data_IF_128296520198
#
_entry.id   IF_128296520198
#
_cell.length_a   1.000
_cell.length_b   1.000
_cell.length_c   1.000
_cell.angle_alpha   90.00
_cell.angle_beta   90.00
_cell.angle_gamma   90.00
#
_symmetry.space_group_name_H-M   'P 1'
#
loop_
_entity.id
_entity.type
_entity.pdbx_description
1 polymer ?
#
# COMPACT_ATOMS: atom_id res chain seq x y z
N UNK A 1 17.52 -34.77 -2.21
CA UNK A 1 16.45 -33.62 -2.93
C UNK A 1 15.12 -33.43 -1.64
N UNK A 2 15.83 -32.99 -0.40
CA UNK A 2 14.42 -33.01 0.03
C UNK A 2 13.82 -31.79 -0.38
N UNK A 3 12.22 -33.07 -0.83
CA UNK A 3 10.95 -32.00 -1.12
C UNK A 3 10.54 -31.68 -0.28
N UNK A 4 9.94 -29.94 -0.38
CA UNK A 4 9.14 -29.40 0.19
C UNK A 4 7.82 -30.17 0.52
N UNK A 5 7.09 -29.82 1.90
CA UNK A 5 6.15 -30.65 2.01
C UNK A 5 4.84 -29.86 0.91
N UNK A 6 3.74 -30.62 0.36
CA UNK A 6 3.27 -30.10 -0.65
C UNK A 6 1.86 -28.98 -0.02
N UNK A 7 1.82 -28.86 1.44
CA UNK A 7 1.67 -27.86 2.35
C UNK A 7 2.13 -26.50 2.17
N UNK A 8 3.29 -26.17 1.65
CA UNK A 8 3.94 -24.67 1.65
C UNK A 8 3.46 -24.11 0.61
N UNK A 9 3.12 -23.21 0.53
CA UNK A 9 2.43 -21.77 -0.46
C UNK A 9 4.50 -22.20 -1.33
N UNK A 10 3.54 -21.92 -2.58
CA UNK A 10 4.95 -21.64 -3.78
C UNK A 10 5.65 -20.02 -3.20
N UNK A 11 6.91 -19.64 -3.42
CA UNK A 11 7.48 -18.68 -3.08
C UNK A 11 6.78 -17.35 -3.74
N UNK A 12 6.11 -17.84 -5.12
CA UNK A 12 5.41 -16.79 -5.63
C UNK A 12 4.70 -15.89 -5.06
N UNK A 13 3.45 -17.27 -4.02
CA UNK A 13 2.57 -16.57 -3.23
C UNK A 13 3.03 -15.55 -2.04
N UNK A 14 4.02 -16.26 -1.47
CA UNK A 14 4.86 -15.51 -0.60
C UNK A 14 5.07 -14.27 -0.96
N UNK A 15 6.08 -13.88 -2.05
CA UNK A 15 6.18 -12.51 -2.56
C UNK A 15 5.31 -11.80 -2.88
N UNK A 16 3.91 -12.33 -3.36
CA UNK A 16 2.82 -11.59 -3.75
C UNK A 16 2.12 -10.57 -2.22
N UNK A 17 2.19 -11.80 -1.66
CA UNK A 17 1.10 -11.46 -0.01
C UNK A 17 2.89 -10.32 0.62
N UNK A 18 3.94 -10.45 0.61
CA UNK A 18 4.83 -9.13 1.01
C UNK A 18 3.99 -8.13 0.28
N UNK A 19 4.04 -8.41 -0.92
CA UNK A 19 3.85 -6.76 -1.18
C UNK A 19 2.39 -6.40 -1.03
N UNK A 20 1.43 -7.18 -0.53
CA UNK A 20 0.66 -6.64 -0.37
C UNK A 20 0.45 -5.92 0.93
N UNK A 21 1.12 -6.63 1.74
CA UNK A 21 1.66 -5.94 3.07
C UNK A 21 2.45 -4.81 2.84
N UNK A 22 3.38 -4.88 2.13
CA UNK A 22 3.84 -3.25 1.70
C UNK A 22 3.03 -1.94 1.22
N UNK A 23 2.30 -2.89 0.37
CA UNK A 23 1.38 -1.80 -0.02
C UNK A 23 0.03 -1.09 0.86
N UNK A 24 -0.33 -2.02 1.48
CA UNK A 24 -1.55 -1.78 3.04
C UNK A 24 -0.29 -0.67 4.27
N UNK A 25 1.28 -1.19 4.32
CA UNK A 25 1.28 -0.39 5.24
C UNK A 25 1.99 1.43 4.55
N UNK A 26 2.12 1.26 3.41
CA UNK A 26 2.29 2.49 2.78
C UNK A 26 1.18 3.28 2.86
N UNK A 27 -0.09 3.07 2.30
CA UNK A 27 -1.60 3.70 2.41
C UNK A 27 -1.43 4.25 4.04
N UNK A 28 -1.28 3.68 5.09
CA UNK A 28 -0.93 3.70 6.53
C UNK A 28 -0.44 4.85 6.95
N UNK A 29 1.11 4.91 6.20
CA UNK A 29 1.78 5.84 6.43
C UNK A 29 1.42 6.95 5.67
N UNK A 30 1.03 7.01 4.82
CA UNK A 30 0.28 8.49 4.20
C UNK A 30 -0.82 8.79 4.78
N UNK A 31 -1.82 7.84 5.60
CA UNK A 31 -2.71 8.92 6.87
C UNK A 31 -2.29 9.22 8.22
N UNK A 32 -0.93 8.92 8.23
CA UNK A 32 -0.44 9.88 9.16
C UNK A 32 0.17 10.98 9.39
N UNK A 33 0.49 11.71 7.71
CA UNK A 33 0.50 12.50 7.47
C UNK A 33 -1.31 13.23 7.46
N UNK A 34 -1.57 13.04 7.57
CA UNK A 34 -3.13 13.87 7.67
C UNK A 34 -3.44 14.36 8.81
N UNK A 35 -3.69 15.93 8.52
CA UNK A 35 -3.66 17.11 9.67
C UNK A 35 -4.83 16.16 10.68
N UNK A 36 -5.62 16.69 9.93
CA UNK A 36 -7.44 16.50 10.63
C UNK A 36 -8.14 15.00 10.62
N UNK A 37 -8.01 14.79 12.08
CA UNK A 37 -8.08 13.45 12.80
C UNK A 37 -9.15 12.58 12.05
N UNK A 38 -10.52 13.67 12.33
CA UNK A 38 -11.69 12.64 11.54
C UNK A 38 -11.59 12.01 10.45
N UNK A 39 -10.81 13.20 9.14
CA UNK A 39 -10.47 12.57 8.02
C UNK A 39 -9.32 11.61 8.14
N UNK A 40 -8.50 11.49 9.08
CA UNK A 40 -7.68 9.97 9.25
C UNK A 40 -8.18 9.19 10.00
N UNK A 41 -8.87 9.10 10.02
CA UNK A 41 -9.94 7.99 10.60
C UNK A 41 -10.82 7.33 9.97
N UNK A 42 -11.42 8.26 9.09
CA UNK A 42 -12.42 7.48 7.57
C UNK A 42 -11.72 7.46 6.67
N UNK A 43 -10.20 7.96 6.47
CA UNK A 43 -9.26 7.10 5.33
C UNK A 43 -8.70 5.83 6.16
N UNK A 44 -8.31 5.49 6.97
CA UNK A 44 -7.69 4.34 8.05
C UNK A 44 -9.29 3.37 7.57
N UNK A 45 -9.85 3.53 8.45
CA UNK A 45 -11.87 2.35 8.03
C UNK A 45 -12.04 2.42 6.62
N UNK A 46 -11.78 3.15 5.66
CA UNK A 46 -11.76 2.88 3.95
C UNK A 46 -10.24 2.23 3.78
N UNK A 47 -9.44 2.47 3.82
CA UNK A 47 -8.52 1.61 3.60
C UNK A 47 -8.33 0.25 3.92
N UNK A 48 -8.70 -0.48 5.19
CA UNK A 48 -9.45 -1.46 5.96
C UNK A 48 -10.18 -1.90 5.42
N UNK A 49 -11.20 -1.32 5.00
CA UNK A 49 -12.37 -2.03 4.12
C UNK A 49 -11.98 -2.30 2.63
N UNK A 50 -11.12 -1.32 1.97
CA UNK A 50 -10.82 -1.89 0.58
C UNK A 50 -10.00 -3.30 0.80
N UNK A 51 -8.89 -3.23 1.58
CA UNK A 51 -8.14 -4.60 1.80
C UNK A 51 -8.82 -5.67 2.53
N UNK A 52 -9.51 -5.44 3.05
CA UNK A 52 -10.47 -6.58 3.71
C UNK A 52 -11.61 -7.76 2.52
N UNK A 53 -12.06 -6.55 1.35
CA UNK A 53 -12.26 -6.85 0.39
C UNK A 53 -11.72 -7.83 -0.27
N UNK A 54 -10.80 -8.01 -0.73
CA UNK A 54 -9.97 -9.10 -1.50
C UNK A 54 -8.87 -9.96 -0.52
N UNK A 55 -9.75 -9.83 1.04
CA UNK A 55 -8.45 -11.23 1.78
C UNK A 55 -8.44 -12.50 1.62
N UNK A 56 -9.86 -12.87 0.71
CA UNK A 56 -10.58 -14.64 0.34
C UNK A 56 -9.70 -14.31 -1.05
N UNK A 57 -9.09 -13.51 -1.78
CA UNK A 57 -8.80 -13.65 -3.08
C UNK A 57 -7.16 -14.82 -3.42
N UNK A 58 -7.48 -15.60 -3.90
CA UNK A 58 -6.00 -16.23 -4.10
C UNK A 58 -5.82 -16.67 -5.67
N UNK A 59 -6.84 -15.61 -6.79
CA UNK A 59 -6.13 -15.54 -8.16
C UNK A 59 -5.14 -14.68 -8.03
N UNK A 60 -4.01 -15.39 -8.44
CA UNK A 60 -2.74 -14.61 -8.49
C UNK A 60 -2.26 -13.76 -9.97
N UNK A 61 -3.15 -13.76 -10.61
CA UNK A 61 -3.03 -12.40 -11.85
C UNK A 61 -3.97 -11.26 -11.21
N UNK A 62 -5.20 -11.87 -10.69
CA UNK A 62 -5.84 -11.16 -9.71
C UNK A 62 -5.51 -9.97 -9.03
N UNK A 63 -4.51 -10.63 -7.96
CA UNK A 63 -3.74 -10.07 -7.09
C UNK A 63 -3.00 -9.50 -7.43
N UNK A 64 -2.49 -9.37 -8.86
CA UNK A 64 -1.20 -8.76 -9.26
C UNK A 64 -1.76 -6.83 -9.79
N UNK A 65 -2.90 -7.41 -10.65
CA UNK A 65 -3.42 -6.20 -11.20
C UNK A 65 -4.11 -5.22 -10.01
N UNK A 66 -4.68 -5.95 -9.14
CA UNK A 66 -5.05 -4.94 -7.81
C UNK A 66 -4.14 -4.58 -7.03
N UNK A 67 -2.94 -5.03 -7.28
CA UNK A 67 -1.46 -3.72 -6.23
C UNK A 67 -1.15 -3.37 -7.02
N UNK A 68 -1.06 -3.42 -8.80
CA UNK A 68 -0.73 -2.20 -9.68
C UNK A 68 -1.84 -1.44 -9.69
N UNK A 69 -3.22 -1.54 -9.56
CA UNK A 69 -4.39 -0.35 -9.23
C UNK A 69 -4.45 0.05 -7.90
N UNK A 70 -3.57 -0.05 -6.94
CA UNK A 70 -3.69 -0.17 -5.10
C UNK A 70 -2.27 1.10 -5.18
N UNK A 71 -1.46 0.91 -6.38
CA UNK A 71 -0.32 1.55 -6.28
C UNK A 71 -0.53 3.04 -7.06
N UNK A 72 -1.10 3.17 -8.05
CA UNK A 72 -1.58 4.25 -8.85
C UNK A 72 -2.87 4.97 -7.92
N UNK A 73 -3.49 4.30 -7.25
CA UNK A 73 -4.78 4.52 -6.21
C UNK A 73 -3.92 5.10 -4.73
N UNK A 74 -2.98 5.12 -4.65
CA UNK A 74 -1.78 5.70 -3.40
C UNK A 74 -1.34 6.82 -3.93
N UNK A 75 -0.57 6.73 -4.99
CA UNK A 75 -0.27 7.97 -5.88
C UNK A 75 -1.21 9.28 -6.07
N UNK A 76 -2.50 8.91 -6.12
CA UNK A 76 -3.73 9.44 -6.68
C UNK A 76 -4.41 10.39 -5.04
N UNK A 77 -4.08 9.41 -4.63
CA UNK A 77 -4.91 9.52 -3.19
C UNK A 77 -3.77 10.78 -2.23
N UNK A 78 -2.43 10.67 -2.39
CA UNK A 78 -1.10 11.52 -1.78
C UNK A 78 -1.41 13.00 -2.61
N UNK A 79 -1.92 12.58 -3.86
CA UNK A 79 -1.81 14.25 -4.68
C UNK A 79 -2.77 14.98 -4.51
N UNK A 80 -4.09 14.22 -3.79
CA UNK A 80 -5.54 14.89 -4.01
C UNK A 80 -5.23 15.14 -2.64
N UNK A 81 -4.58 14.49 -1.16
CA UNK A 81 -4.42 15.12 -0.35
C UNK A 81 -3.37 16.20 0.12
N UNK A 82 -2.34 16.84 -1.05
CA UNK A 82 -1.43 17.69 -1.42
C UNK A 82 -2.51 18.50 -1.68
N UNK A 83 -3.10 18.58 -3.05
CA UNK A 83 -3.52 19.77 -3.63
C UNK A 83 -5.24 20.07 -2.30
N UNK A 84 -5.58 19.41 -1.67
CA UNK A 84 -6.14 19.87 -0.40
C UNK A 84 -5.51 20.54 0.71
N UNK A 85 -4.55 20.87 0.75
CA UNK A 85 -3.82 20.73 2.05
C UNK A 85 -3.73 20.11 3.44
N UNK A 86 -4.15 18.86 3.11
CA UNK A 86 -4.70 18.17 4.04
C UNK A 86 -3.59 17.44 4.85
N UNK A 87 -2.13 17.29 4.31
CA UNK A 87 -0.77 16.71 4.60
C UNK A 87 -0.44 17.48 5.49
N UNK A 88 -0.02 17.34 6.83
CA UNK A 88 1.20 17.95 7.38
C UNK A 88 2.43 18.47 6.66
N UNK A 89 3.21 19.56 6.42
CA UNK A 89 4.42 20.37 5.90
C UNK A 89 5.24 19.64 6.06
N UNK A 90 6.07 17.88 5.42
CA UNK A 90 6.88 17.76 5.73
C UNK A 90 8.28 18.70 5.24
N UNK A 91 9.11 18.72 5.63
CA UNK A 91 10.02 19.15 4.91
C UNK A 91 10.52 18.94 3.89
N UNK A 92 11.35 18.93 2.56
CA UNK A 92 11.51 17.95 1.32
C UNK A 92 12.56 17.36 1.82
N UNK A 93 12.17 15.81 1.43
CA UNK A 93 12.98 15.20 1.87
C UNK A 93 14.54 15.38 -0.04
N UNK A 94 15.65 15.85 0.96
CA UNK A 94 16.50 16.72 0.10
C UNK A 94 17.16 15.24 -0.64
N UNK A 95 17.05 15.04 -2.13
CA UNK A 95 16.99 14.44 -2.85
C UNK A 95 18.66 14.74 -3.21
N UNK A 96 19.63 14.19 -2.36
CA UNK A 96 20.94 13.96 -2.99
C UNK A 96 21.45 13.89 -4.00
N UNK A 97 21.69 14.35 -4.62
CA UNK A 97 21.95 14.25 -6.83
C UNK A 97 23.10 13.36 -6.60
N UNK A 98 22.99 12.34 -7.02
CA UNK A 98 24.24 11.79 -6.87
C UNK A 98 24.84 12.29 -8.38
N UNK A 99 25.90 13.06 -8.63
CA UNK A 99 26.89 13.66 -9.45
C UNK A 99 27.64 12.38 -9.67
N UNK A 100 27.62 11.97 -10.69
CA UNK A 100 28.22 10.78 -11.62
C UNK A 100 28.02 12.04 -12.96
#
# INVERSE_FOLDING_TARGET
MHRLPPSVLPLKFFIQKQMVIDLYRKFFHLTRDVIDEQQRKLLQEWIRSEFRSFQAETDQELIRMQLNRGKNQLESLRNSLIAAHALKSSKPKTVKKSID
#
